data_IF_626801069977
#
_entry.id   IF_626801069977
#
_cell.length_a   1.000
_cell.length_b   1.000
_cell.length_c   1.000
_cell.angle_alpha   90.00
_cell.angle_beta   90.00
_cell.angle_gamma   90.00
#
_symmetry.space_group_name_H-M   'P 1'
#
loop_
_entity.id
_entity.type
_entity.pdbx_description
1 polymer ?
#
# COMPACT_ATOMS: atom_id res chain seq x y z
N UNK A 1 10.09 2.39 -5.66
CA UNK A 1 8.80 3.18 -4.64
C UNK A 1 7.73 2.77 -6.13
N UNK A 2 6.43 2.28 -5.25
CA UNK A 2 4.80 2.56 -6.25
C UNK A 2 4.21 2.56 -5.69
N UNK A 3 3.02 3.23 -6.58
CA UNK A 3 1.72 3.89 -5.32
C UNK A 3 1.34 2.32 -4.83
N UNK A 4 0.59 3.09 -3.82
CA UNK A 4 -0.34 1.55 -2.91
C UNK A 4 -1.80 2.08 -3.04
N UNK A 5 -2.15 1.25 -3.08
CA UNK A 5 -3.76 1.78 -3.36
C UNK A 5 -4.40 1.21 -2.05
N UNK A 6 -5.32 2.26 -1.27
CA UNK A 6 -6.28 1.79 -0.19
C UNK A 6 -7.44 1.46 -0.28
N UNK A 7 -8.30 0.73 -0.24
CA UNK A 7 -10.17 -0.10 -0.55
C UNK A 7 -10.42 0.53 0.89
N UNK A 8 -11.68 0.87 1.16
CA UNK A 8 -12.60 1.14 2.47
C UNK A 8 -14.04 0.23 1.65
N UNK A 9 -14.09 -0.91 1.77
CA UNK A 9 -15.31 -1.25 0.89
C UNK A 9 -15.00 -0.90 -0.45
N UNK A 10 -15.93 -0.23 -0.90
CA UNK A 10 -15.73 0.02 -2.44
C UNK A 10 -14.77 1.37 -3.09
N UNK A 11 -14.58 2.00 -1.58
CA UNK A 11 -14.04 3.25 -1.76
C UNK A 11 -12.58 3.15 -1.97
N UNK A 12 -11.27 3.41 -3.16
CA UNK A 12 -10.40 4.03 -3.17
C UNK A 12 -9.70 5.04 -3.16
N UNK A 13 -8.57 4.58 -2.92
CA UNK A 13 -7.72 5.56 -2.69
C UNK A 13 -6.38 5.52 -3.33
N UNK A 14 -5.45 6.20 -3.61
CA UNK A 14 -3.93 6.26 -4.11
C UNK A 14 -3.06 6.72 -3.26
N UNK A 15 -2.02 6.16 -2.87
CA UNK A 15 -0.94 7.12 -2.03
C UNK A 15 0.64 6.48 -2.72
N UNK A 16 1.69 7.22 -2.39
CA UNK A 16 3.32 6.79 -2.43
C UNK A 16 3.34 5.81 -1.61
N UNK A 17 3.98 4.95 -1.90
CA UNK A 17 5.58 4.61 -0.82
C UNK A 17 6.67 5.01 -1.20
N UNK A 18 7.07 5.80 -0.28
CA UNK A 18 7.60 6.74 -0.32
C UNK A 18 8.79 6.86 0.57
N UNK A 19 8.11 6.69 2.29
CA UNK A 19 8.88 6.17 3.43
C UNK A 19 10.11 5.55 3.41
N UNK A 20 11.01 5.69 4.10
CA UNK A 20 12.37 4.97 4.24
C UNK A 20 12.27 3.90 4.93
N UNK A 21 12.47 3.06 4.29
CA UNK A 21 12.60 1.00 4.74
C UNK A 21 14.03 0.78 4.69
N UNK A 22 15.12 1.30 5.34
CA UNK A 22 16.63 0.86 5.04
C UNK A 22 16.67 -0.41 5.46
N UNK A 23 15.76 -1.35 5.75
CA UNK A 23 16.14 -3.09 5.84
C UNK A 23 15.65 -3.60 3.91
N UNK A 24 14.58 -2.28 3.69
CA UNK A 24 14.35 -3.08 2.01
C UNK A 24 15.85 -2.48 1.21
N UNK A 25 15.88 -1.44 1.53
CA UNK A 25 17.36 -0.93 0.92
C UNK A 25 18.66 -1.85 0.86
N UNK A 26 18.76 -2.88 2.14
CA UNK A 26 19.47 -3.52 2.40
C UNK A 26 19.54 -4.85 1.56
N UNK A 27 18.31 -5.57 1.33
CA UNK A 27 17.62 -6.20 0.98
C UNK A 27 17.82 -6.53 -0.71
N UNK A 28 17.48 -4.90 -0.88
CA UNK A 28 17.18 -4.93 -2.31
C UNK A 28 17.71 -3.51 -2.99
N UNK A 29 19.43 -3.88 -2.83
CA UNK A 29 19.91 -2.60 -3.19
C UNK A 29 19.29 -1.85 -4.05
N UNK A 30 19.16 -2.77 -5.60
CA UNK A 30 18.75 -1.44 -6.78
C UNK A 30 17.77 -0.79 -6.51
N UNK A 31 17.17 -1.10 -5.50
CA UNK A 31 15.93 0.12 -5.31
C UNK A 31 15.77 0.92 -4.15
N UNK A 32 16.85 0.85 -3.53
CA UNK A 32 16.68 2.20 -2.37
C UNK A 32 15.36 2.20 -1.47
N UNK A 33 15.62 3.01 -0.45
CA UNK A 33 15.20 2.81 0.70
C UNK A 33 13.32 2.97 0.63
N UNK A 34 12.78 3.94 -0.39
CA UNK A 34 11.53 4.78 -0.20
C UNK A 34 10.54 3.45 -1.12
N UNK A 35 10.21 2.67 0.09
CA UNK A 35 8.91 2.00 -0.02
C UNK A 35 8.37 1.40 1.04
N UNK A 36 8.02 2.51 2.14
CA UNK A 36 7.53 2.10 3.50
C UNK A 36 6.08 3.56 3.13
N UNK A 37 5.17 3.08 3.89
CA UNK A 37 3.84 3.98 3.49
C UNK A 37 3.33 4.04 4.92
N UNK A 38 2.62 4.99 5.54
CA UNK A 38 1.39 4.49 6.65
C UNK A 38 0.57 5.61 5.81
N UNK A 39 -0.75 4.94 6.06
CA UNK A 39 -1.91 5.70 5.41
C UNK A 39 -2.72 5.64 6.76
N UNK A 40 -3.25 6.95 7.17
CA UNK A 40 -4.22 7.06 8.51
C UNK A 40 -5.95 7.02 7.43
N UNK A 41 -7.17 6.42 8.00
CA UNK A 41 -8.16 6.78 7.09
C UNK A 41 -9.23 6.63 8.18
N UNK A 42 -10.21 7.21 8.37
CA UNK A 42 -11.31 7.37 8.97
C UNK A 42 -12.57 6.33 8.52
N UNK A 43 -13.22 5.29 9.22
CA UNK A 43 -13.80 4.62 8.28
C UNK A 43 -15.24 4.69 8.69
N UNK A 44 -16.45 4.55 7.55
CA UNK A 44 -17.42 4.92 8.02
C UNK A 44 -18.36 3.87 8.95
N UNK A 45 -19.25 4.47 9.41
CA UNK A 45 -19.66 3.79 10.65
C UNK A 45 -20.29 2.54 10.09
N UNK A 46 -20.36 1.60 10.85
CA UNK A 46 -20.85 0.26 10.66
C UNK A 46 -19.64 -0.94 10.22
N UNK A 47 -18.58 -0.16 9.97
CA UNK A 47 -17.53 -1.07 9.83
C UNK A 47 -17.60 -1.59 8.35
N UNK A 48 -15.64 -1.58 8.28
CA UNK A 48 -16.08 -2.11 6.46
C UNK A 48 -14.69 -2.89 6.36
N UNK A 49 -14.52 -3.63 5.54
CA UNK A 49 -12.96 -4.22 4.85
C UNK A 49 -11.76 -3.35 4.10
N UNK A 50 -11.70 -3.00 5.30
CA UNK A 50 -9.96 -2.36 4.48
C UNK A 50 -8.53 -3.17 3.57
N UNK A 51 -8.63 -2.82 2.08
CA UNK A 51 -7.57 -3.79 1.81
C UNK A 51 -6.79 -2.84 1.25
N UNK A 52 -5.67 -3.23 1.05
CA UNK A 52 -3.99 -2.47 0.53
C UNK A 52 -3.60 -3.02 -0.67
N UNK A 53 -3.58 -2.59 -1.23
CA UNK A 53 -3.19 -3.07 -2.75
C UNK A 53 -1.37 -2.81 -3.15
N UNK A 54 -0.48 -3.33 -3.59
CA UNK A 54 0.48 -2.56 -4.77
C UNK A 54 0.17 -2.84 -5.59
N UNK A 55 0.26 -1.18 -6.29
CA UNK A 55 0.07 -1.26 -7.62
C UNK A 55 1.22 -1.65 -8.63
N UNK A 56 1.09 -2.42 -9.77
CA UNK A 56 2.34 -2.63 -10.21
C UNK A 56 2.37 -1.43 -11.65
N UNK A 57 3.74 -1.24 -11.80
CA UNK A 57 3.89 0.26 -12.56
C UNK A 57 4.28 -0.39 -14.08
N UNK A 58 4.49 -1.60 -14.69
CA UNK A 58 4.43 -2.00 -15.60
C UNK A 58 3.70 -3.69 -15.56
N UNK A 59 4.05 -4.48 -16.49
CA UNK A 59 3.00 -5.77 -17.32
C UNK A 59 2.97 -6.45 -15.75
N UNK A 60 1.71 -7.06 -15.25
CA UNK A 60 1.27 -8.21 -14.38
C UNK A 60 0.04 -7.43 -13.39
N UNK A 61 -0.02 -8.11 -12.45
CA UNK A 61 -1.13 -7.93 -11.60
C UNK A 61 -0.66 -6.90 -10.60
N UNK A 62 -1.70 -6.49 -10.41
CA UNK A 62 -1.52 -5.75 -8.76
C UNK A 62 -1.43 -6.57 -7.23
N UNK A 63 -0.82 -6.81 -6.72
CA UNK A 63 -0.45 -7.66 -5.73
C UNK A 63 -1.45 -7.16 -4.33
N UNK A 64 -2.08 -8.17 -3.79
CA UNK A 64 -2.31 -7.83 -1.84
C UNK A 64 -1.94 -7.37 -1.15
N UNK A 65 -1.68 -6.56 -0.62
CA UNK A 65 -0.36 -6.60 0.62
C UNK A 65 -1.53 -7.16 1.87
N UNK A 66 -2.16 -6.78 2.10
CA UNK A 66 -3.53 -7.35 3.05
C UNK A 66 -5.16 -6.46 2.95
N UNK A 67 -5.98 -7.67 3.77
CA UNK A 67 -7.03 -7.07 3.65
C UNK A 67 -7.62 -7.44 5.47
N UNK A 68 -7.92 -6.34 6.05
CA UNK A 68 -8.63 -6.45 7.84
C UNK A 68 -10.32 -5.91 7.65
N UNK A 69 -10.78 -6.73 8.20
CA UNK A 69 -12.11 -5.92 8.95
C UNK A 69 -12.06 -5.59 10.44
N UNK A 70 -12.95 -4.57 10.22
CA UNK A 70 -12.86 -3.49 11.75
C UNK A 70 -14.75 -3.37 11.83
#
# INVERSE_FOLDING_TARGET
SIPVHVYVGAAGSAHTADQARPDIAAAFPGYGEKHGFTITRTLPPGGEQVCAYAINDAVGNNTLLACRSF
#
